data_IF_025744602351
#
_entry.id   IF_025744602351
#
_cell.length_a   1.000
_cell.length_b   1.000
_cell.length_c   1.000
_cell.angle_alpha   90.00
_cell.angle_beta   90.00
_cell.angle_gamma   90.00
#
_symmetry.space_group_name_H-M   'P 1'
#
loop_
_entity.id
_entity.type
_entity.pdbx_description
1 polymer ?
#
# COMPACT_ATOMS: atom_id res chain seq x y z
N UNK A 1 -6.08 11.89 0.69
CA UNK A 1 -6.49 10.68 -0.70
C UNK A 1 -7.93 10.71 -1.27
N UNK A 2 -7.94 11.22 -2.69
CA UNK A 2 -9.53 10.92 -3.24
C UNK A 2 -9.90 9.75 -4.11
N UNK A 3 -10.73 9.54 -3.45
CA UNK A 3 -11.01 8.07 -4.15
C UNK A 3 -12.44 8.41 -5.46
N UNK A 4 -12.45 7.82 -6.06
CA UNK A 4 -13.67 7.55 -7.44
C UNK A 4 -14.09 6.39 -7.27
N UNK A 5 -15.60 6.47 -6.92
CA UNK A 5 -16.32 5.17 -7.16
C UNK A 5 -17.43 5.00 -7.89
N UNK A 6 -17.44 4.14 -8.55
CA UNK A 6 -18.46 4.08 -9.41
C UNK A 6 -19.61 2.32 -9.01
N UNK A 7 -20.47 2.97 -9.19
CA UNK A 7 -21.91 1.80 -8.76
C UNK A 7 -22.25 0.82 -9.98
N UNK A 8 -22.09 -0.24 -9.61
CA UNK A 8 -22.42 -1.19 -10.95
C UNK A 8 -21.89 -0.47 -12.38
N UNK A 9 -22.47 -0.92 -13.73
CA UNK A 9 -22.44 -0.30 -14.68
C UNK A 9 -21.85 1.07 -14.89
N UNK A 10 -22.61 1.92 -13.68
CA UNK A 10 -22.69 3.39 -14.05
C UNK A 10 -21.84 3.72 -14.82
N UNK A 11 -21.59 4.94 -15.29
CA UNK A 11 -20.44 5.47 -15.96
C UNK A 11 -19.99 7.03 -15.05
N UNK A 12 -20.81 7.10 -13.74
CA UNK A 12 -20.94 8.57 -12.86
C UNK A 12 -20.23 7.75 -12.34
N UNK A 13 -18.98 8.17 -12.03
CA UNK A 13 -18.10 8.47 -11.02
C UNK A 13 -18.68 9.23 -9.60
N UNK A 14 -18.39 8.67 -8.27
CA UNK A 14 -18.45 9.81 -6.85
C UNK A 14 -17.35 9.69 -6.64
N UNK A 15 -17.07 11.20 -6.32
CA UNK A 15 -15.79 11.19 -5.23
C UNK A 15 -15.93 11.16 -4.02
N UNK A 16 -14.95 10.81 -3.20
CA UNK A 16 -15.14 10.78 -1.92
C UNK A 16 -13.61 10.93 -1.59
N UNK A 17 -13.37 12.23 -0.74
CA UNK A 17 -12.14 12.47 0.36
C UNK A 17 -12.05 11.89 1.21
N UNK A 18 -11.04 11.83 1.29
CA UNK A 18 -10.37 11.02 2.80
C UNK A 18 -9.44 11.56 3.22
N UNK A 19 -9.00 11.96 4.57
CA UNK A 19 -9.90 11.34 5.47
C UNK A 19 -10.92 12.10 5.58
N UNK A 20 -12.35 11.57 6.27
CA UNK A 20 -13.19 12.18 6.72
C UNK A 20 -13.10 12.17 8.43
N UNK A 21 -14.31 12.69 9.21
CA UNK A 21 -14.32 12.49 10.55
C UNK A 21 -14.99 11.52 10.39
N UNK A 22 -15.76 10.69 11.77
CA UNK A 22 -16.16 9.84 12.07
C UNK A 22 -17.62 9.88 11.30
N UNK A 23 -17.80 10.88 11.84
CA UNK A 23 -19.66 11.86 11.45
C UNK A 23 -19.78 11.27 9.95
N UNK A 24 -18.85 11.98 9.97
CA UNK A 24 -18.87 11.90 7.61
C UNK A 24 -19.02 10.55 7.46
N UNK A 25 -17.92 9.65 7.82
CA UNK A 25 -17.79 8.38 7.63
C UNK A 25 -19.13 7.15 7.88
N UNK A 26 -19.87 7.69 8.61
CA UNK A 26 -20.93 7.16 9.53
C UNK A 26 -21.97 7.93 8.08
N UNK A 27 -22.16 8.68 7.74
CA UNK A 27 -22.77 9.36 6.98
C UNK A 27 -22.76 9.36 5.37
N UNK A 28 -21.60 8.35 5.29
CA UNK A 28 -21.40 8.22 3.68
C UNK A 28 -21.40 6.56 3.74
N UNK A 29 -21.32 5.62 5.02
CA UNK A 29 -21.63 4.53 4.84
C UNK A 29 -23.35 4.43 4.51
N UNK A 30 -24.11 4.83 5.31
CA UNK A 30 -25.40 4.77 5.19
C UNK A 30 -25.65 5.35 3.66
N UNK A 31 -25.01 6.61 3.45
CA UNK A 31 -25.72 6.34 1.45
C UNK A 31 -25.03 5.40 0.79
N UNK A 32 -23.83 5.24 0.73
CA UNK A 32 -23.21 3.46 0.08
C UNK A 32 -24.60 2.94 0.27
N UNK A 33 -25.23 2.39 1.68
CA UNK A 33 -26.07 1.56 1.48
C UNK A 33 -27.62 1.53 0.98
N UNK A 34 -27.99 2.83 1.35
CA UNK A 34 -29.68 3.60 0.29
C UNK A 34 -28.90 3.48 -1.26
N UNK A 35 -27.98 4.01 -1.66
CA UNK A 35 -27.79 3.46 -3.09
C UNK A 35 -27.76 2.02 -3.63
N UNK A 36 -27.01 1.19 -2.99
CA UNK A 36 -27.15 -0.23 -2.93
C UNK A 36 -28.32 -1.14 -2.32
N UNK A 37 -29.64 -0.32 -1.85
CA UNK A 37 -30.49 -1.15 -1.90
C UNK A 37 -30.97 -2.36 -2.65
N UNK A 38 -30.78 -3.17 -2.62
CA UNK A 38 -30.95 -4.17 -2.97
C UNK A 38 -29.62 -5.03 -4.32
N UNK A 39 -29.46 -4.50 -4.98
CA UNK A 39 -28.37 -4.82 -6.49
C UNK A 39 -27.23 -3.70 -6.50
N UNK A 40 -26.36 -4.43 -6.49
CA UNK A 40 -24.61 -3.58 -6.93
C UNK A 40 -23.70 -3.93 -6.01
N UNK A 41 -22.65 -3.43 -6.38
CA UNK A 41 -21.27 -2.92 -5.67
C UNK A 41 -21.08 -1.96 -6.38
N UNK A 42 -20.29 -1.01 -5.24
CA UNK A 42 -19.28 -0.16 -5.08
C UNK A 42 -18.51 -0.46 -5.84
N UNK A 43 -17.68 0.06 -6.87
CA UNK A 43 -15.74 -0.53 -7.27
C UNK A 43 -15.17 0.86 -6.84
N UNK A 44 -14.07 0.85 -6.73
CA UNK A 44 -12.94 1.80 -6.76
C UNK A 44 -12.81 1.71 -8.25
N UNK A 45 -12.85 2.97 -9.12
CA UNK A 45 -12.66 3.26 -10.58
C UNK A 45 -10.81 3.90 -10.45
N UNK A 46 -11.04 4.64 -9.42
CA UNK A 46 -9.17 5.48 -9.51
C UNK A 46 -9.49 5.80 -7.86
N UNK A 47 -7.76 6.14 -7.49
CA UNK A 47 -7.51 6.70 -6.52
C UNK A 47 -6.48 7.97 -7.06
N UNK A 48 -6.54 9.15 -6.16
CA UNK A 48 -5.67 9.98 -6.17
C UNK A 48 -4.98 10.30 -5.18
N UNK A 49 -3.89 9.81 -4.86
CA UNK A 49 -2.95 9.96 -3.63
C UNK A 49 -1.10 10.14 -3.68
N UNK A 50 -0.48 10.83 -2.78
CA UNK A 50 0.84 11.10 -2.61
C UNK A 50 1.51 9.52 -2.91
N UNK A 51 0.53 8.21 -2.75
CA UNK A 51 1.52 7.11 -3.35
C UNK A 51 1.07 6.75 -3.81
N UNK A 52 1.90 6.67 -5.44
CA UNK A 52 1.87 6.20 -6.79
C UNK A 52 1.30 4.68 -6.65
N UNK A 53 0.26 4.28 -7.71
CA UNK A 53 0.05 3.23 -7.96
C UNK A 53 -0.73 2.61 -6.42
N UNK A 54 -1.41 3.57 -5.78
CA UNK A 54 -2.03 2.63 -4.43
C UNK A 54 -3.56 2.05 -5.41
N UNK A 55 -4.19 2.83 -6.12
CA UNK A 55 -5.44 1.76 -6.65
C UNK A 55 -5.36 0.37 -7.00
N UNK A 56 -4.01 -0.14 -7.78
CA UNK A 56 -3.66 -1.44 -7.72
C UNK A 56 -3.89 -2.26 -6.19
N UNK A 57 -3.65 -1.63 -5.27
CA UNK A 57 -3.71 -2.68 -3.94
C UNK A 57 -4.60 -2.69 -3.40
N UNK A 58 -6.07 -1.41 -3.21
CA UNK A 58 -7.09 -1.32 -2.76
C UNK A 58 -8.30 -1.23 -4.03
N UNK A 59 -8.05 -1.55 -5.15
CA UNK A 59 -9.33 -1.46 -5.81
C UNK A 59 -10.43 -2.10 -5.48
N UNK A 60 -10.07 -3.89 -5.00
CA UNK A 60 -10.79 -4.90 -4.71
C UNK A 60 -11.43 -4.47 -3.26
N UNK A 61 -11.44 -3.62 -2.65
CA UNK A 61 -11.92 -3.20 -1.22
C UNK A 61 -13.22 -3.10 -1.60
N UNK A 62 -14.10 -3.81 -0.60
CA UNK A 62 -15.89 -3.74 -0.69
C UNK A 62 -16.41 -3.03 0.54
N UNK A 63 -16.61 -1.84 -0.08
CA UNK A 63 -17.16 -0.92 0.81
C UNK A 63 -18.73 -1.26 1.72
N UNK A 64 -19.04 -2.10 0.76
CA UNK A 64 -20.51 -2.56 1.57
C UNK A 64 -20.00 -4.06 2.63
N UNK A 65 -19.14 -4.09 2.71
CA UNK A 65 -18.78 -4.88 3.75
C UNK A 65 -18.08 -3.68 5.11
N UNK A 66 -18.58 -4.53 6.64
CA UNK A 66 -18.27 -3.48 7.67
C UNK A 66 -17.12 -2.98 7.87
N UNK A 67 -16.84 -1.47 8.33
CA UNK A 67 -15.71 -1.08 8.51
C UNK A 67 -14.44 -1.05 7.50
N UNK A 68 -14.68 -1.35 5.82
CA UNK A 68 -14.28 -1.42 5.43
C UNK A 68 -13.75 0.54 4.67
N UNK A 69 -14.81 1.22 4.79
CA UNK A 69 -14.14 3.18 4.75
C UNK A 69 -13.72 3.68 5.18
N UNK A 70 -14.31 2.55 6.75
CA UNK A 70 -13.34 3.21 8.24
C UNK A 70 -12.11 2.50 7.49
N UNK A 71 -11.38 1.20 7.28
CA UNK A 71 -10.05 0.88 6.91
C UNK A 71 -9.40 1.80 6.06
N UNK A 72 -10.24 2.11 4.81
CA UNK A 72 -9.62 3.27 3.90
C UNK A 72 -9.47 4.85 4.43
N UNK A 73 -10.15 5.02 5.48
CA UNK A 73 -10.22 6.02 6.26
C UNK A 73 -9.06 6.30 7.34
N UNK A 74 -8.19 5.16 8.04
CA UNK A 74 -7.44 5.13 9.01
C UNK A 74 -6.36 4.90 7.98
N UNK A 75 -6.54 4.21 6.41
CA UNK A 75 -5.33 4.20 5.33
C UNK A 75 -4.48 5.80 5.04
N UNK A 76 -5.74 6.45 4.53
CA UNK A 76 -5.81 7.63 4.10
C UNK A 76 -4.89 8.57 5.40
N UNK A 77 -5.33 8.76 6.87
CA UNK A 77 -4.68 9.22 7.68
C UNK A 77 -2.87 8.95 7.97
N UNK A 78 -2.83 7.91 8.03
CA UNK A 78 -1.34 7.17 7.49
C UNK A 78 -0.31 8.05 6.74
N UNK A 79 -1.37 8.04 5.48
CA UNK A 79 -0.41 8.62 4.12
C UNK A 79 -0.22 9.85 4.31
N UNK A 80 -1.48 10.63 4.84
CA UNK A 80 -1.04 12.09 5.25
C UNK A 80 0.25 12.48 6.06
N UNK A 81 0.51 11.66 7.37
CA UNK A 81 1.40 12.10 8.21
C UNK A 81 2.96 11.77 7.26
N UNK A 82 2.75 10.69 6.16
CA UNK A 82 4.28 10.26 5.66
C UNK A 82 5.14 11.29 5.38
N UNK A 83 6.25 11.10 5.92
CA UNK A 83 7.37 12.15 4.79
C UNK A 83 7.22 11.45 3.68
N UNK A 84 8.23 12.35 2.97
CA UNK A 84 8.20 12.11 1.14
C UNK A 84 9.29 10.55 1.03
N UNK A 85 10.26 10.07 2.05
CA UNK A 85 10.76 8.90 1.90
C UNK A 85 9.87 7.44 2.71
N UNK A 86 9.18 7.73 3.68
CA UNK A 86 8.38 6.62 4.11
C UNK A 86 7.33 6.55 2.95
N UNK A 87 6.38 7.84 2.16
CA UNK A 87 5.73 7.01 0.98
C UNK A 87 6.45 6.51 0.06
N UNK A 88 8.38 6.56 -0.44
CA UNK A 88 8.87 5.93 -1.29
C UNK A 88 9.01 4.70 -1.05
N UNK A 89 9.41 4.44 0.79
CA UNK A 89 9.68 2.82 1.25
C UNK A 89 8.16 2.32 1.36
N UNK A 90 6.72 2.74 1.44
CA UNK A 90 5.65 2.37 1.21
C UNK A 90 5.35 1.85 -0.29
N UNK A 91 5.72 2.55 -0.91
CA UNK A 91 5.73 2.03 -2.29
C UNK A 91 6.53 1.13 -2.78
N UNK A 92 7.46 0.87 -2.43
CA UNK A 92 8.57 -0.22 -2.19
C UNK A 92 7.85 -1.56 -1.43
N UNK A 93 7.50 -1.67 -0.47
CA UNK A 93 6.98 -2.19 0.55
C UNK A 93 5.81 -3.26 -0.44
N UNK A 94 4.56 -2.85 -1.06
CA UNK A 94 3.48 -2.96 -1.60
C UNK A 94 4.11 -3.72 -2.80
N UNK A 95 4.93 -3.06 -3.56
CA UNK A 95 5.77 -3.74 -4.90
C UNK A 95 6.38 -4.72 -4.84
N UNK A 96 7.03 -5.49 -3.57
CA UNK A 96 7.70 -6.87 -2.74
C UNK A 96 6.87 -7.42 -2.50
N UNK A 97 5.76 -7.09 -1.67
CA UNK A 97 5.06 -8.12 -0.71
C UNK A 97 4.01 -8.53 -1.54
N UNK A 98 3.45 -9.77 -1.40
CA UNK A 98 2.21 -10.06 -1.98
C UNK A 98 1.04 -9.54 -1.06
N UNK A 99 0.57 -8.07 -1.42
CA UNK A 99 -0.53 -7.77 -0.87
C UNK A 99 -1.74 -8.00 -1.93
N UNK A 100 -2.64 -8.47 -2.07
CA UNK A 100 -3.95 -8.97 -2.45
C UNK A 100 -5.17 -8.30 -1.36
N UNK A 101 -5.17 -7.91 -0.29
CA UNK A 101 -6.23 -6.74 0.37
C UNK A 101 -6.13 -5.66 1.22
N UNK A 102 -7.26 -4.71 1.71
CA UNK A 102 -7.06 -3.60 2.15
C UNK A 102 -6.35 -4.06 3.81
N UNK A 103 -6.33 -5.05 4.53
CA UNK A 103 -5.77 -5.53 5.80
C UNK A 103 -4.32 -6.01 4.94
N UNK A 104 -3.94 -6.43 3.89
CA UNK A 104 -2.38 -6.55 4.08
C UNK A 104 -2.13 -5.46 3.83
N UNK A 105 -2.22 -4.29 2.88
CA UNK A 105 -2.04 -2.89 2.94
C UNK A 105 -1.72 -2.45 4.39
N UNK A 106 -2.62 -2.48 4.92
CA UNK A 106 -2.53 -1.45 6.69
C UNK A 106 -1.35 -2.31 7.28
N UNK A 107 -1.21 -4.14 6.76
CA UNK A 107 -0.13 -4.49 7.58
C UNK A 107 0.95 -3.92 7.09
N UNK A 108 1.14 -3.64 5.71
CA UNK A 108 2.27 -2.80 5.71
C UNK A 108 2.70 -1.82 6.04
N UNK A 109 1.69 -1.05 5.75
CA UNK A 109 1.88 0.35 7.02
C UNK A 109 2.41 -0.02 7.99
N UNK A 110 1.82 -0.73 9.04
CA UNK A 110 2.07 -0.45 10.09
C UNK A 110 3.90 -1.40 10.29
N UNK A 111 4.17 -2.13 9.15
CA UNK A 111 5.81 -2.95 9.21
C UNK A 111 6.70 -1.58 8.27
N UNK A 112 6.24 -0.51 8.13
CA UNK A 112 7.11 0.37 7.38
C UNK A 112 8.74 0.92 8.13
N UNK A 113 8.98 0.83 9.10
CA UNK A 113 10.07 0.87 9.83
C UNK A 113 10.79 -0.28 9.73
N UNK A 114 10.65 -1.27 9.16
CA UNK A 114 11.07 -2.82 8.89
C UNK A 114 11.75 -2.55 7.29
N UNK A 115 11.69 -2.04 6.52
CA UNK A 115 11.99 -1.57 5.28
C UNK A 115 13.32 -0.12 4.98
N UNK A 116 13.93 -0.70 4.09
CA UNK A 116 15.09 0.42 4.12
C UNK A 116 15.07 0.66 2.42
N UNK A 117 15.47 1.61 2.29
CA UNK A 117 15.92 2.11 1.02
C UNK A 117 17.43 2.44 0.81
N UNK A 118 18.08 1.36 0.07
CA UNK A 118 19.51 1.64 -0.46
C UNK A 118 19.64 2.07 -1.48
N UNK A 119 19.70 3.46 -1.77
CA UNK A 119 19.76 3.84 -3.17
C UNK A 119 20.69 3.63 -3.88
N UNK A 120 22.26 3.04 -3.77
CA UNK A 120 23.25 2.62 -4.24
C UNK A 120 23.15 1.24 -4.62
N UNK A 121 22.00 0.08 -4.31
CA UNK A 121 21.82 -1.36 -4.58
C UNK A 121 20.62 -0.63 -5.83
N UNK A 122 20.73 -1.74 -7.25
CA UNK A 122 19.77 -1.70 -8.40
C UNK A 122 19.52 -2.70 -8.94
N UNK A 123 20.05 -3.69 -8.12
CA UNK A 123 20.04 -5.21 -8.72
C UNK A 123 20.41 -6.01 -7.20
N UNK A 124 20.11 -7.31 -7.63
CA UNK A 124 20.54 -8.62 -6.90
C UNK A 124 21.78 -8.67 -6.69
N UNK A 125 23.13 -8.82 -7.21
CA UNK A 125 24.50 -8.80 -7.05
C UNK A 125 24.74 -7.72 -5.89
N UNK A 126 24.47 -6.30 -6.18
CA UNK A 126 24.81 -5.26 -5.50
C UNK A 126 24.01 -5.03 -4.25
N UNK A 127 22.90 -6.01 -3.92
CA UNK A 127 22.15 -5.75 -2.78
C UNK A 127 22.94 -7.35 -1.91
N UNK A 128 23.43 -8.29 -2.86
CA UNK A 128 24.86 -9.11 -1.75
C UNK A 128 25.51 -8.56 -1.30
N UNK A 129 26.86 -8.15 -2.13
CA UNK A 129 27.78 -7.12 -2.13
C UNK A 129 27.55 -6.44 -0.88
N UNK A 130 26.36 -5.11 -0.76
CA UNK A 130 26.01 -4.81 0.46
C UNK A 130 25.56 -5.19 2.01
N UNK A 131 24.93 -6.49 1.78
CA UNK A 131 24.41 -7.38 2.81
C UNK A 131 25.67 -7.84 3.15
N UNK A 132 26.99 -8.61 2.46
CA UNK A 132 28.27 -8.87 2.69
C UNK A 132 28.95 -7.73 3.47
N UNK A 133 29.12 -6.49 2.75
CA UNK A 133 29.87 -5.71 2.93
C UNK A 133 30.02 -4.88 4.74
N UNK A 134 28.79 -4.71 4.87
CA UNK A 134 27.96 -3.90 5.89
C UNK A 134 27.52 -5.54 6.68
N UNK A 135 28.21 -6.49 7.25
CA UNK A 135 27.98 -7.48 7.98
C UNK A 135 26.81 -7.94 8.49
N UNK A 136 25.34 -7.54 7.43
CA UNK A 136 24.18 -8.19 7.73
C UNK A 136 24.58 -9.70 7.16
N UNK A 137 25.48 -10.13 6.52
CA UNK A 137 25.75 -11.77 6.06
C UNK A 137 26.62 -12.00 6.22
N UNK A 138 27.20 -12.75 7.34
CA UNK A 138 28.49 -13.15 7.72
C UNK A 138 29.33 -14.19 7.31
N UNK A 139 30.16 -13.42 6.62
CA UNK A 139 31.07 -14.23 5.43
C UNK A 139 32.55 -13.92 5.78
N UNK A 140 33.45 -15.14 6.24
CA UNK A 140 34.91 -14.98 6.42
C UNK A 140 35.46 -14.35 5.25
N UNK A 141 36.51 -13.13 5.29
CA UNK A 141 36.97 -12.09 4.60
C UNK A 141 37.96 -13.12 3.05
N UNK A 142 38.41 -14.21 3.64
CA UNK A 142 39.34 -15.11 3.00
C UNK A 142 38.16 -15.81 1.61
N UNK A 143 36.99 -15.72 1.77
CA UNK A 143 35.69 -16.37 0.98
C UNK A 143 34.78 -15.42 0.06
N UNK A 144 34.99 -14.05 0.88
CA UNK A 144 34.40 -13.32 0.13
C UNK A 144 34.60 -12.57 -1.49
N UNK A 145 36.12 -13.29 -1.89
CA UNK A 145 36.50 -13.33 -3.51
C UNK A 145 35.50 -13.58 -4.38
N UNK A 146 35.24 -14.85 -3.24
CA UNK A 146 34.42 -16.26 -4.09
C UNK A 146 33.09 -16.65 -3.87
N UNK A 147 32.51 -15.42 -3.53
CA UNK A 147 30.70 -15.63 -3.25
C UNK A 147 30.08 -14.75 -4.75
N UNK A 148 29.23 -15.39 -4.81
CA UNK A 148 28.02 -15.26 -6.14
C UNK A 148 27.11 -14.53 -5.25
N UNK A 149 27.64 -13.39 -5.54
CA UNK A 149 26.18 -12.45 -4.90
C UNK A 149 24.67 -12.42 -5.33
N UNK A 150 24.95 -12.81 -6.66
CA UNK A 150 23.45 -13.26 -7.14
C UNK A 150 22.67 -14.43 -5.94
N UNK A 151 23.25 -15.12 -5.93
CA UNK A 151 22.48 -16.44 -5.17
C UNK A 151 22.42 -16.27 -3.47
N UNK A 152 22.89 -14.83 -3.37
CA UNK A 152 22.36 -14.35 -1.48
C UNK A 152 20.85 -13.72 -1.68
N UNK A 153 20.15 -15.01 -1.33
CA UNK A 153 18.49 -14.89 -1.30
C UNK A 153 18.48 -14.10 0.67
N UNK A 154 18.01 -13.29 0.79
CA UNK A 154 17.76 -12.82 2.04
C UNK A 154 16.25 -13.04 2.32
#
# INVERSE_FOLDING_TARGET
>A
MMLYLTHGNGEESMPLKLPASSSQVEEIDIRLDDICSGEGNFRISDVKSSVKGLWQFIRNADLLKPKELEKLNRLSRHINVMSEKERQIFTGALLSESVSSLDDVLRTVGRIRLYEIIPEVTCDRELGGYLVEHGRIDCPEHLKPYLDYVGINV
#
